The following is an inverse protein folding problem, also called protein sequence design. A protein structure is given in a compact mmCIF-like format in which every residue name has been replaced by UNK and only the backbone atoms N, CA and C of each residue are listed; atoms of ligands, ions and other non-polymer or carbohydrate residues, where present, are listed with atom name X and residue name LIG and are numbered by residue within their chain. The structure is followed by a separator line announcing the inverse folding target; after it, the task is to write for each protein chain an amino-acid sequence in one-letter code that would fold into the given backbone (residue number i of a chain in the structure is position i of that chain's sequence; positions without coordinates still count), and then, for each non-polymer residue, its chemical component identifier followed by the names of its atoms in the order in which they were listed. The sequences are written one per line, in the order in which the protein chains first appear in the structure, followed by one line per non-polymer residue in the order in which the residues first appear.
data_IF_140227892691
#
_entry.id   IF_140227892691
#
_cell.length_a   1.000
_cell.length_b   1.000
_cell.length_c   1.000
_cell.angle_alpha   90.00
_cell.angle_beta   90.00
_cell.angle_gamma   90.00
#
_symmetry.space_group_name_H-M   'P 1'
#
loop_
_entity.id
_entity.type
_entity.pdbx_description
1 polymer ?
#
# COMPACT_ATOMS: atom_id res chain seq x y z
N UNK A 1 -17.97 -4.70 -31.28
CA UNK A 1 -16.64 -3.85 -30.55
C UNK A 1 -16.62 -2.60 -29.80
N UNK A 2 -16.31 -3.08 -28.48
CA UNK A 2 -16.70 -1.79 -27.38
C UNK A 2 -15.18 -0.95 -27.62
N UNK A 3 -15.32 0.24 -28.21
CA UNK A 3 -14.16 1.34 -28.11
C UNK A 3 -14.56 1.79 -27.06
N UNK A 4 -13.51 1.84 -26.01
CA UNK A 4 -13.46 2.28 -24.31
C UNK A 4 -12.60 3.28 -25.18
N UNK A 5 -13.07 4.42 -24.83
CA UNK A 5 -12.02 5.77 -25.02
C UNK A 5 -10.85 5.76 -24.14
N UNK A 6 -9.82 5.95 -24.65
CA UNK A 6 -8.70 6.51 -24.29
C UNK A 6 -8.88 7.20 -22.87
N UNK A 7 -9.26 7.84 -22.77
CA UNK A 7 -9.98 9.10 -21.37
C UNK A 7 -10.69 8.21 -20.64
N UNK A 8 -11.54 7.09 -20.98
CA UNK A 8 -12.17 6.35 -20.02
C UNK A 8 -11.14 5.52 -18.91
N UNK A 9 -9.93 4.84 -19.90
CA UNK A 9 -8.78 4.55 -19.38
C UNK A 9 -7.67 5.16 -18.61
N UNK A 10 -8.06 6.18 -18.58
CA UNK A 10 -7.10 7.06 -17.88
C UNK A 10 -7.55 7.35 -16.99
N UNK A 11 -9.06 7.50 -17.09
CA UNK A 11 -9.74 8.04 -15.34
C UNK A 11 -9.80 6.87 -14.45
N UNK A 12 -10.05 5.67 -15.26
CA UNK A 12 -10.06 4.37 -14.74
C UNK A 12 -8.64 4.17 -13.82
N UNK A 13 -7.48 4.49 -14.63
CA UNK A 13 -6.13 4.57 -13.70
C UNK A 13 -6.11 5.09 -12.67
N UNK A 14 -6.65 6.71 -13.15
CA UNK A 14 -6.44 7.83 -12.09
C UNK A 14 -7.45 6.88 -10.51
N UNK A 15 -8.51 6.47 -10.60
CA UNK A 15 -9.46 6.00 -9.41
C UNK A 15 -8.27 4.89 -9.36
N UNK A 16 -7.70 4.09 -9.92
CA UNK A 16 -7.10 2.75 -9.33
C UNK A 16 -6.12 3.64 -7.86
N UNK A 17 -5.23 4.55 -9.07
CA UNK A 17 -4.34 5.07 -7.66
C UNK A 17 -4.85 5.70 -6.97
N UNK A 18 -5.64 6.58 -7.02
CA UNK A 18 -6.33 7.09 -5.51
C UNK A 18 -6.91 6.10 -4.75
N UNK A 19 -7.75 4.66 -5.35
CA UNK A 19 -8.15 3.68 -4.07
C UNK A 19 -6.47 2.86 -3.58
N UNK A 20 -6.05 2.80 -4.05
CA UNK A 20 -4.52 2.25 -3.82
C UNK A 20 -3.98 3.22 -2.63
N UNK A 21 -3.82 4.41 -2.97
CA UNK A 21 -3.37 5.10 -2.20
C UNK A 21 -3.85 5.59 -0.49
N UNK A 22 -5.50 4.82 -0.81
CA UNK A 22 -6.01 4.90 0.70
C UNK A 22 -5.58 3.77 1.14
N UNK A 23 -5.56 2.73 0.69
CA UNK A 23 -5.13 1.34 1.13
C UNK A 23 -4.61 1.64 1.68
N UNK A 24 -2.70 1.79 1.43
CA UNK A 24 -2.08 2.38 1.63
C UNK A 24 -1.69 2.98 3.42
N UNK A 25 -2.51 3.95 3.21
CA UNK A 25 -2.66 5.08 4.26
C UNK A 25 -2.99 4.18 5.74
N UNK A 26 -4.49 3.17 5.42
CA UNK A 26 -4.92 2.50 6.10
C UNK A 26 -3.70 1.79 6.62
N UNK A 27 -3.17 1.16 5.77
CA UNK A 27 -1.95 0.15 6.30
C UNK A 27 -1.08 0.76 6.99
N UNK A 28 -0.69 1.87 6.48
CA UNK A 28 0.19 2.84 7.39
C UNK A 28 -0.16 3.18 8.73
N UNK A 29 -1.40 3.44 9.04
CA UNK A 29 -2.43 3.59 9.96
C UNK A 29 -2.27 2.50 10.95
N UNK A 30 -2.68 1.61 10.44
CA UNK A 30 -2.70 0.63 11.21
C UNK A 30 -1.23 0.14 11.96
N UNK A 31 -0.46 -0.03 10.80
CA UNK A 31 1.34 -0.39 11.27
C UNK A 31 1.74 0.42 12.58
N UNK A 32 0.92 1.71 12.51
CA UNK A 32 1.34 2.71 13.77
C UNK A 32 0.68 2.55 14.81
N UNK A 33 -0.29 2.62 15.06
CA UNK A 33 -1.45 1.88 16.34
C UNK A 33 -1.05 0.66 16.99
N UNK A 34 -0.75 -0.35 15.89
CA UNK A 34 -0.48 -1.51 16.37
C UNK A 34 0.92 -1.65 17.34
N UNK A 35 2.15 -0.66 17.17
CA UNK A 35 3.22 -0.78 17.67
C UNK A 35 4.15 -1.83 17.31
N UNK A 36 3.28 -3.00 16.05
CA UNK A 36 3.81 -4.22 16.19
C UNK A 36 5.61 -4.05 16.05
N UNK A 37 6.35 -4.57 16.35
CA UNK A 37 8.12 -4.61 16.83
C UNK A 37 8.32 -5.98 15.29
N UNK A 38 7.27 -5.70 14.22
CA UNK A 38 7.48 -7.48 13.03
C UNK A 38 8.69 -6.72 12.31
N UNK A 39 9.32 -8.12 12.11
CA UNK A 39 10.93 -8.08 11.86
C UNK A 39 10.68 -7.76 10.18
N UNK A 40 12.73 -7.71 9.72
CA UNK A 40 12.67 -6.69 8.64
C UNK A 40 12.02 -7.74 7.34
N UNK A 41 10.86 -8.98 7.44
CA UNK A 41 10.79 -9.34 6.57
C UNK A 41 9.35 -8.43 6.03
N UNK A 42 8.96 -8.72 4.61
CA UNK A 42 7.92 -8.50 4.24
C UNK A 42 6.45 -9.12 5.06
N UNK A 43 5.72 -8.27 5.62
CA UNK A 43 3.99 -8.73 5.65
C UNK A 43 3.09 -8.76 4.65
N UNK A 44 2.28 -9.06 4.53
CA UNK A 44 1.27 -9.31 3.67
C UNK A 44 0.28 -9.20 4.29
N UNK A 45 -0.82 -9.06 3.25
CA UNK A 45 -2.40 -8.67 3.51
C UNK A 45 -3.12 -8.53 2.07
N UNK A 46 -4.53 -8.50 2.60
CA UNK A 46 -5.48 -7.91 1.41
C UNK A 46 -6.81 -7.52 1.91
N UNK A 47 -7.44 -6.44 1.32
CA UNK A 47 -8.18 -5.60 1.87
C UNK A 47 -8.97 -5.29 0.97
N UNK A 48 -10.60 -5.34 1.20
CA UNK A 48 -11.43 -5.23 0.27
C UNK A 48 -12.06 -3.58 0.34
N UNK A 49 -11.67 -3.13 -0.38
CA UNK A 49 -12.06 -1.29 -0.51
C UNK A 49 -12.50 -1.20 -2.12
N UNK A 50 -13.49 -0.33 -2.25
CA UNK A 50 -14.52 0.32 -3.42
C UNK A 50 -14.28 -0.75 -4.41
N UNK A 51 -15.20 -1.72 -3.66
CA UNK A 51 -15.64 -3.53 -4.11
C UNK A 51 -14.81 -4.06 -4.91
N UNK A 52 -13.51 -3.35 -4.78
CA UNK A 52 -12.10 -4.21 -5.66
C UNK A 52 -11.30 -4.98 -3.78
N UNK A 53 -10.72 -6.23 -4.98
CA UNK A 53 -10.20 -6.67 -3.51
C UNK A 53 -8.58 -6.42 -3.75
N UNK A 54 -7.70 -5.79 -2.75
CA UNK A 54 -6.63 -5.21 -2.83
C UNK A 54 -5.35 -6.11 -1.86
N UNK A 55 -4.36 -6.43 -2.80
CA UNK A 55 -2.83 -6.80 -2.12
C UNK A 55 -2.37 -5.93 -1.67
N UNK A 56 -1.30 -5.83 -0.53
CA UNK A 56 -0.63 -4.93 0.16
C UNK A 56 0.74 -5.79 0.41
N UNK A 57 1.57 -5.44 0.51
CA UNK A 57 2.69 -5.35 1.72
C UNK A 57 3.52 -4.37 2.20
N UNK A 58 3.84 -5.17 3.74
CA UNK A 58 4.63 -4.02 4.11
C UNK A 58 5.98 -4.42 4.75
N UNK A 59 7.09 -3.67 5.13
CA UNK A 59 8.22 -3.53 5.27
C UNK A 59 8.20 -2.76 6.69
N UNK A 60 9.00 -2.85 7.67
CA UNK A 60 9.41 -1.39 8.32
C UNK A 60 11.47 -2.06 8.66
N UNK A 61 12.02 -1.16 8.39
CA UNK A 61 13.65 -1.60 8.52
C UNK A 61 13.73 0.12 9.82
N UNK A 62 14.07 -0.90 10.83
CA UNK A 62 14.54 0.14 11.61
C UNK A 62 15.73 0.84 11.47
N UNK A 63 15.82 1.96 11.80
CA UNK A 63 17.44 2.87 12.17
C UNK A 63 17.50 3.23 13.10
N UNK A 64 18.75 3.89 13.64
CA UNK A 64 18.99 4.66 14.83
C UNK A 64 17.68 5.02 15.85
N UNK A 65 17.00 6.06 15.31
CA UNK A 65 16.21 6.97 16.62
C UNK A 65 14.54 6.85 15.64
N UNK A 66 14.43 6.22 13.71
CA UNK A 66 13.84 6.30 12.99
C UNK A 66 13.13 4.61 12.73
N UNK A 67 12.34 4.51 12.54
CA UNK A 67 11.90 3.14 11.40
C UNK A 67 11.50 4.02 9.97
N UNK A 68 11.92 3.23 9.21
CA UNK A 68 11.14 3.61 7.54
C UNK A 68 10.20 2.48 7.46
N UNK A 69 8.98 2.72 7.54
CA UNK A 69 7.74 1.88 7.00
C UNK A 69 7.50 1.81 5.24
N UNK A 70 8.06 1.09 4.24
CA UNK A 70 7.65 0.81 2.86
C UNK A 70 6.40 0.11 3.03
N UNK A 71 4.82 0.70 2.48
CA UNK A 71 4.02 0.01 1.58
C UNK A 71 4.15 -0.29 0.47
N UNK A 72 3.54 -1.22 -0.07
CA UNK A 72 3.36 -1.21 -1.55
C UNK A 72 2.03 -2.10 -1.71
N UNK A 73 0.67 -1.57 -2.87
CA UNK A 73 -0.21 -1.81 -2.94
C UNK A 73 -0.11 -2.42 -4.59
N UNK A 74 -1.06 -3.55 -4.41
CA UNK A 74 -1.27 -3.98 -6.28
C UNK A 74 -2.91 -4.32 -5.93
N UNK A 75 -3.49 -4.26 -7.24
CA UNK A 75 -4.55 -4.49 -7.60
C UNK A 75 -4.95 -6.03 -7.94
N UNK A 76 -3.45 -6.99 -8.27
CA UNK A 76 -3.43 -8.07 -8.88
C UNK A 76 -2.19 -8.51 -7.67
N UNK A 77 -2.36 -10.14 -6.91
CA UNK A 77 -1.56 -10.26 -6.05
C UNK A 77 -0.04 -10.30 -6.52
N UNK A 78 0.34 -11.24 -8.16
CA UNK A 78 1.22 -11.33 -7.96
C UNK A 78 1.93 -10.38 -9.11
N UNK A 79 1.36 -9.01 -9.25
CA UNK A 79 1.66 -8.14 -9.91
C UNK A 79 3.64 -7.77 -9.45
N UNK A 80 4.66 -7.62 -11.14
CA UNK A 80 5.82 -6.96 -10.52
C UNK A 80 6.03 -5.72 -9.82
N UNK A 81 4.92 -5.37 -10.29
CA UNK A 81 4.96 -3.34 -10.10
C UNK A 81 3.35 -3.55 -9.20
N UNK A 82 4.12 -2.10 -8.33
CA UNK A 82 2.94 -2.25 -6.99
C UNK A 82 2.57 -0.80 -7.92
N UNK A 83 1.15 -1.12 -7.78
CA UNK A 83 -0.10 0.44 -8.69
C UNK A 83 0.27 1.56 -7.47
N UNK A 84 0.87 1.04 -6.45
CA UNK A 84 0.77 2.57 -5.42
C UNK A 84 2.25 2.16 -4.52
N UNK A 85 3.20 3.09 -4.13
CA UNK A 85 4.22 2.69 -3.14
C UNK A 85 4.11 4.56 -2.17
N UNK A 86 3.80 3.90 -0.23
CA UNK A 86 3.71 4.94 0.24
C UNK A 86 4.96 4.90 1.20
N UNK A 87 5.84 5.49 1.86
CA UNK A 87 6.88 5.58 2.43
C UNK A 87 5.99 6.35 3.67
N UNK A 88 6.20 5.91 4.89
CA UNK A 88 5.72 6.10 6.42
C UNK A 88 7.25 6.38 7.32
N UNK A 89 7.54 7.06 8.52
CA UNK A 89 8.19 7.31 9.29
C UNK A 89 7.47 7.26 10.55
N UNK A 90 8.42 6.25 11.60
CA UNK A 90 7.93 6.48 13.29
C UNK A 90 8.90 6.55 13.69
N UNK A 91 8.73 7.56 14.87
CA UNK A 91 10.05 7.49 15.93
C UNK A 91 10.15 6.30 16.75
N UNK A 92 11.14 5.78 16.68
CA UNK A 92 11.62 4.40 17.97
C UNK A 92 11.77 5.35 18.87
N UNK A 93 10.96 5.80 20.02
CA UNK A 93 11.05 6.87 21.41
C UNK A 93 10.89 5.37 21.75
N UNK A 94 12.12 4.65 22.92
CA UNK A 94 12.46 3.90 24.36
C UNK A 94 11.14 4.05 24.75
#
# INVERSE_FOLDING_TARGET
MLVISEQLIQVKKLENKVVASLVAENILVDIKLTKNDKSENWLKGSDFIINNLWYWQSKEIKMKTISVITIEVRSQENSKVPDFTLEGYRVINE
#
